data_IF_845529991607
#
_entry.id   IF_845529991607
#
_cell.length_a   1.000
_cell.length_b   1.000
_cell.length_c   1.000
_cell.angle_alpha   90.00
_cell.angle_beta   90.00
_cell.angle_gamma   90.00
#
_symmetry.space_group_name_H-M   'P 1'
#
loop_
_entity.id
_entity.type
_entity.pdbx_description
1 polymer ?
#
# COMPACT_ATOMS: atom_id res chain seq x y z
N UNK A 1 -12.72 70.36 25.28
CA UNK A 1 -13.63 69.42 25.59
C UNK A 1 -14.25 68.38 24.43
N UNK A 2 -13.93 67.39 23.81
CA UNK A 2 -14.58 66.04 23.57
C UNK A 2 -14.08 65.23 23.13
N UNK A 3 -14.37 63.98 24.35
CA UNK A 3 -13.79 62.79 23.82
C UNK A 3 -14.15 62.00 22.56
N UNK A 4 -13.14 61.10 21.63
CA UNK A 4 -13.30 59.91 21.50
C UNK A 4 -12.98 59.03 21.63
N UNK A 5 -13.07 57.59 22.07
CA UNK A 5 -12.46 56.80 21.96
C UNK A 5 -12.11 55.85 20.70
N UNK A 6 -11.56 55.47 19.74
CA UNK A 6 -11.55 54.98 18.72
C UNK A 6 -10.53 53.41 18.77
N UNK A 7 -11.58 52.66 19.15
CA UNK A 7 -10.66 51.03 19.50
C UNK A 7 -10.56 51.12 17.84
N UNK A 8 -9.25 50.81 17.42
CA UNK A 8 -8.59 50.19 16.49
C UNK A 8 -8.16 48.39 16.50
N UNK A 9 -9.10 47.55 15.78
CA UNK A 9 -9.42 46.04 15.97
C UNK A 9 -8.31 45.62 15.65
N UNK A 10 -7.46 44.90 15.90
CA UNK A 10 -6.26 44.12 15.54
C UNK A 10 -6.75 42.90 14.77
N UNK A 11 -6.43 42.84 13.79
CA UNK A 11 -7.13 41.51 12.59
C UNK A 11 -5.88 41.07 12.82
N UNK A 12 -5.74 39.79 13.24
CA UNK A 12 -5.10 38.81 13.24
C UNK A 12 -5.84 37.68 11.48
N UNK A 13 -4.58 38.18 10.33
CA UNK A 13 -4.99 37.50 9.76
C UNK A 13 -4.22 36.14 9.75
N UNK A 14 -5.08 35.02 10.25
CA UNK A 14 -5.03 34.13 9.76
C UNK A 14 -4.80 33.24 8.38
N UNK A 15 -3.36 33.28 8.25
CA UNK A 15 -2.80 32.59 7.04
C UNK A 15 -3.53 31.07 7.00
N UNK A 16 -4.62 31.23 6.27
CA UNK A 16 -4.91 30.05 5.83
C UNK A 16 -4.47 29.33 4.36
N UNK A 17 -3.21 28.53 4.74
CA UNK A 17 -3.17 27.85 3.43
C UNK A 17 -4.16 27.12 3.04
N UNK A 18 -4.91 27.42 1.82
CA UNK A 18 -5.86 26.46 1.18
C UNK A 18 -4.82 25.56 0.42
N UNK A 19 -4.87 23.99 0.82
CA UNK A 19 -4.35 23.04 0.38
C UNK A 19 -5.29 23.51 -1.30
N UNK A 20 -4.42 23.68 -2.58
CA UNK A 20 -4.97 23.32 -3.61
C UNK A 20 -5.41 21.90 -4.02
N UNK A 21 -6.99 21.68 -4.31
CA UNK A 21 -6.53 20.03 -4.76
C UNK A 21 -5.98 19.96 -5.92
N UNK A 22 -5.16 19.04 -6.26
CA UNK A 22 -4.59 18.42 -7.17
C UNK A 22 -5.00 18.28 -7.91
N UNK A 23 -5.42 18.97 -8.62
CA UNK A 23 -6.56 18.73 -10.01
C UNK A 23 -5.48 18.28 -10.82
N UNK A 24 -5.50 16.66 -10.73
CA UNK A 24 -5.44 16.05 -11.71
C UNK A 24 -6.19 16.20 -12.81
N UNK A 25 -5.32 17.08 -14.02
CA UNK A 25 -6.17 17.70 -15.10
C UNK A 25 -6.03 16.73 -16.12
N UNK A 26 -6.80 16.33 -16.46
CA UNK A 26 -7.37 15.66 -17.55
C UNK A 26 -7.37 14.35 -18.18
N UNK A 27 -8.50 14.10 -17.79
CA UNK A 27 -8.85 12.84 -18.51
C UNK A 27 -10.11 13.63 -19.69
N UNK A 28 -9.60 13.88 -20.86
CA UNK A 28 -10.25 13.65 -22.29
C UNK A 28 -9.72 12.80 -23.45
N UNK A 29 -10.33 11.61 -23.32
CA UNK A 29 -10.59 11.12 -24.46
C UNK A 29 -10.17 11.27 -25.88
N UNK A 30 -9.37 10.71 -27.06
CA UNK A 30 -9.73 10.64 -28.42
C UNK A 30 -8.24 9.72 -28.53
N UNK A 31 -7.84 8.24 -29.14
CA UNK A 31 -7.10 8.31 -29.72
C UNK A 31 -5.58 8.33 -30.37
N UNK A 32 -4.68 8.19 -28.81
CA UNK A 32 -3.32 8.34 -28.84
C UNK A 32 -2.96 6.89 -27.85
N UNK A 33 -1.45 6.46 -27.96
CA UNK A 33 -1.20 5.01 -27.55
C UNK A 33 -1.15 5.85 -26.16
N UNK A 34 -2.16 4.73 -25.21
CA UNK A 34 -2.09 4.51 -23.83
C UNK A 34 -0.68 4.50 -23.56
N UNK A 35 -0.06 4.90 -22.43
CA UNK A 35 1.10 4.97 -21.88
C UNK A 35 0.72 3.58 -21.24
N UNK A 36 1.91 2.62 -22.10
CA UNK A 36 2.06 1.24 -21.83
C UNK A 36 2.62 1.23 -20.75
N UNK A 37 1.77 1.48 -19.50
CA UNK A 37 2.53 0.98 -18.06
C UNK A 37 3.05 -0.23 -17.98
N UNK A 38 4.64 -0.51 -18.54
CA UNK A 38 4.62 -1.41 -19.49
C UNK A 38 5.68 -2.48 -18.36
N UNK A 39 5.25 -2.71 -17.23
CA UNK A 39 5.42 -3.97 -16.25
C UNK A 39 6.12 -5.05 -17.10
N UNK A 40 7.82 -5.50 -17.34
CA UNK A 40 7.98 -6.49 -17.60
C UNK A 40 7.34 -7.70 -17.17
N UNK A 41 6.66 -8.47 -17.50
CA UNK A 41 5.66 -9.68 -17.25
C UNK A 41 6.93 -10.58 -16.64
N UNK A 42 8.36 -10.75 -16.91
CA UNK A 42 8.89 -11.93 -16.75
C UNK A 42 9.90 -10.69 -15.17
N UNK A 43 10.00 -9.80 -14.85
CA UNK A 43 10.59 -9.33 -13.51
C UNK A 43 9.67 -9.31 -12.68
N UNK A 44 10.33 -9.58 -11.59
CA UNK A 44 9.93 -10.24 -10.21
C UNK A 44 10.03 -8.48 -9.72
N UNK A 45 9.05 -7.67 -8.98
CA UNK A 45 8.95 -6.43 -8.58
C UNK A 45 9.15 -6.10 -7.06
N UNK A 46 10.29 -5.81 -6.58
CA UNK A 46 10.72 -5.74 -4.96
C UNK A 46 9.36 -5.38 -4.27
N UNK A 47 9.09 -4.23 -4.08
CA UNK A 47 8.07 -3.39 -3.51
C UNK A 47 6.42 -4.23 -3.61
N UNK A 48 5.96 -4.72 -5.02
CA UNK A 48 4.95 -5.28 -5.18
C UNK A 48 4.95 -6.80 -4.42
N UNK A 49 6.07 -7.60 -4.76
CA UNK A 49 5.91 -8.74 -4.91
C UNK A 49 6.83 -9.61 -3.63
N UNK A 50 8.25 -8.94 -3.56
CA UNK A 50 9.13 -9.59 -2.45
C UNK A 50 8.63 -8.99 -1.21
N UNK A 51 8.99 -7.59 -1.07
CA UNK A 51 8.34 -6.80 0.29
C UNK A 51 7.55 -7.14 1.22
N UNK A 52 5.98 -7.53 0.40
CA UNK A 52 5.16 -7.82 1.15
C UNK A 52 5.21 -9.50 1.75
N UNK A 53 5.76 -9.85 1.47
CA UNK A 53 6.14 -11.50 1.76
C UNK A 53 7.13 -11.03 2.45
N UNK A 54 8.19 -10.84 2.30
CA UNK A 54 9.01 -10.71 3.66
C UNK A 54 8.55 -10.14 5.05
N UNK A 55 7.63 -8.95 4.71
CA UNK A 55 6.99 -8.71 6.10
C UNK A 55 5.69 -9.76 6.32
N UNK A 56 5.60 -10.30 5.84
CA UNK A 56 4.01 -11.03 6.27
C UNK A 56 4.74 -12.60 6.94
N UNK A 57 6.03 -12.91 6.08
CA UNK A 57 6.42 -14.00 6.67
C UNK A 57 7.45 -14.17 7.52
N UNK A 58 8.55 -13.04 7.27
CA UNK A 58 9.65 -12.59 8.13
C UNK A 58 10.17 -12.04 9.09
N UNK A 59 9.48 -10.66 8.81
CA UNK A 59 9.54 -9.16 9.72
C UNK A 59 7.73 -9.22 10.58
N UNK A 60 7.74 -10.50 11.35
CA UNK A 60 6.93 -10.89 12.27
C UNK A 60 7.13 -10.57 13.29
N UNK A 61 6.33 -9.89 14.44
CA UNK A 61 6.45 -10.27 15.67
C UNK A 61 7.51 -11.30 16.82
N UNK A 62 8.34 -10.87 17.17
CA UNK A 62 8.86 -11.85 17.68
C UNK A 62 10.04 -12.93 16.74
N UNK A 63 9.96 -12.26 15.35
CA UNK A 63 11.05 -13.13 14.47
C UNK A 63 11.85 -11.64 14.13
N UNK A 64 11.76 -11.50 12.89
CA UNK A 64 12.28 -10.26 12.31
C UNK A 64 12.23 -8.95 12.19
N UNK A 65 11.47 -8.59 13.13
CA UNK A 65 10.71 -7.27 12.98
C UNK A 65 11.48 -6.15 13.74
N UNK A 66 11.03 -4.86 13.09
CA UNK A 66 11.97 -3.66 14.23
C UNK A 66 11.80 -3.48 15.34
N UNK A 67 10.94 -4.38 16.24
CA UNK A 67 10.98 -4.16 17.74
C UNK A 67 11.79 -5.27 18.37
N UNK A 68 11.42 -6.64 17.55
CA UNK A 68 11.95 -7.93 18.77
C UNK A 68 12.78 -8.55 17.37
N UNK A 69 12.99 -8.53 16.59
CA UNK A 69 14.23 -8.67 15.79
C UNK A 69 15.06 -10.07 16.29
N UNK A 70 14.88 -11.25 16.34
CA UNK A 70 15.61 -12.70 16.09
C UNK A 70 17.51 -12.36 15.42
N UNK A 71 18.29 -12.56 16.58
CA UNK A 71 19.69 -12.53 15.81
C UNK A 71 20.08 -11.19 15.08
N UNK A 72 19.64 -9.90 15.75
CA UNK A 72 19.49 -8.25 15.75
C UNK A 72 19.17 -8.24 13.80
N UNK A 73 18.63 -9.49 13.11
CA UNK A 73 17.99 -8.98 11.67
C UNK A 73 16.55 -8.36 11.92
N UNK A 74 16.53 -7.33 10.80
CA UNK A 74 15.64 -6.25 10.64
C UNK A 74 15.23 -7.16 8.83
N UNK A 75 13.87 -7.36 8.70
CA UNK A 75 13.43 -7.98 7.36
C UNK A 75 12.59 -7.38 6.87
N UNK A 76 12.02 -6.18 7.35
CA UNK A 76 10.59 -5.44 7.43
C UNK A 76 11.21 -4.21 6.01
N UNK A 77 12.24 -3.65 4.91
CA UNK A 77 12.42 -3.11 4.24
C UNK A 77 13.71 -3.77 3.29
N UNK A 78 14.08 -2.75 1.94
CA UNK A 78 14.80 -3.10 1.14
C UNK A 78 15.89 -2.86 1.66
N UNK A 79 15.94 -1.69 2.72
CA UNK A 79 17.78 -1.49 3.23
C UNK A 79 17.84 -2.26 4.09
N UNK A 80 16.96 -2.91 5.02
CA UNK A 80 17.58 -3.88 6.28
C UNK A 80 17.66 -5.31 5.57
N UNK A 81 17.11 -5.65 4.22
CA UNK A 81 16.85 -6.60 4.27
C UNK A 81 18.07 -6.46 3.00
N UNK A 82 18.52 -6.15 2.53
CA UNK A 82 20.29 -6.26 1.48
C UNK A 82 21.16 -5.77 2.25
N UNK A 83 21.05 -4.77 2.99
CA UNK A 83 21.77 -4.25 4.13
C UNK A 83 22.41 -5.45 5.46
N UNK A 84 21.70 -6.56 5.48
CA UNK A 84 22.11 -7.66 6.30
C UNK A 84 23.40 -8.37 5.97
N UNK A 85 23.19 -8.15 4.37
CA UNK A 85 24.44 -8.98 3.38
C UNK A 85 24.26 -10.31 3.11
N UNK A 86 22.75 -11.09 3.82
CA UNK A 86 22.90 -12.22 3.64
C UNK A 86 21.65 -12.49 2.33
N UNK A 87 21.65 -11.73 1.56
CA UNK A 87 21.30 -11.58 0.39
C UNK A 87 22.29 -11.82 -0.81
N UNK A 88 23.11 -12.00 -2.09
CA UNK A 88 23.53 -11.93 -2.84
C UNK A 88 23.31 -11.82 -3.96
N UNK A 89 23.18 -10.23 -4.48
CA UNK A 89 22.44 -9.82 -6.07
C UNK A 89 22.96 -10.98 -7.05
N UNK A 90 22.28 -11.73 -7.92
CA UNK A 90 22.61 -12.36 -9.43
C UNK A 90 22.91 -14.05 -7.92
N UNK A 91 23.34 -13.95 -7.22
CA UNK A 91 23.63 -15.65 -6.67
C UNK A 91 22.57 -16.47 -5.52
N UNK A 92 21.78 -16.84 -6.45
CA UNK A 92 21.03 -17.39 -5.64
C UNK A 92 22.05 -18.49 -4.20
N UNK A 93 22.69 -18.88 -4.59
CA UNK A 93 23.31 -20.29 -3.99
C UNK A 93 24.62 -19.86 -2.72
N UNK A 94 24.26 -18.06 -2.94
CA UNK A 94 25.51 -17.16 -1.87
C UNK A 94 24.66 -16.76 -0.85
N UNK A 95 24.67 -16.63 0.03
CA UNK A 95 23.47 -15.95 1.19
C UNK A 95 22.52 -16.80 1.66
N UNK A 96 22.72 -16.31 3.47
CA UNK A 96 21.65 -17.09 4.00
C UNK A 96 20.43 -16.75 3.73
N UNK A 97 19.88 -16.20 3.42
CA UNK A 97 18.56 -16.17 3.42
C UNK A 97 17.58 -17.26 2.48
N UNK A 98 18.88 -17.00 1.27
CA UNK A 98 18.08 -18.11 0.38
C UNK A 98 17.91 -19.68 0.51
N UNK A 99 18.99 -20.05 1.67
CA UNK A 99 19.49 -21.04 1.97
C UNK A 99 18.41 -21.56 3.21
N UNK A 100 17.91 -20.58 4.16
CA UNK A 100 17.12 -21.12 5.08
C UNK A 100 15.99 -21.53 5.13
N UNK A 101 15.34 -20.61 3.43
CA UNK A 101 13.94 -20.69 3.42
C UNK A 101 13.74 -22.26 2.41
N UNK A 102 15.12 -22.83 1.62
CA UNK A 102 15.02 -23.74 1.33
C UNK A 102 15.56 -24.90 1.86
N UNK A 103 15.92 -24.79 3.19
CA UNK A 103 16.09 -25.87 4.43
C UNK A 103 15.02 -26.88 4.54
N UNK A 104 16.02 -28.28 4.94
CA UNK A 104 14.15 -29.19 5.50
C UNK A 104 14.56 -29.97 6.96
N UNK A 105 15.82 -29.01 7.91
CA UNK A 105 15.99 -29.37 8.94
C UNK A 105 15.00 -28.44 9.21
N UNK A 106 14.03 -29.08 10.75
CA UNK A 106 12.88 -27.93 11.08
C UNK A 106 14.00 -27.53 12.40
N UNK A 107 15.31 -27.09 12.47
CA UNK A 107 16.13 -26.72 13.17
C UNK A 107 16.62 -25.69 12.84
N UNK A 108 16.69 -25.64 11.33
CA UNK A 108 17.67 -25.08 10.53
C UNK A 108 16.38 -24.32 9.74
N UNK A 109 14.94 -24.74 9.19
CA UNK A 109 14.48 -24.04 8.27
C UNK A 109 13.61 -22.91 8.51
N UNK A 110 13.50 -21.86 7.98
CA UNK A 110 12.95 -20.50 7.88
C UNK A 110 11.75 -20.18 7.10
N UNK A 111 10.01 -20.12 7.65
CA UNK A 111 9.91 -19.66 9.50
C UNK A 111 9.97 -21.15 9.70
N UNK A 112 10.42 -20.93 11.05
CA UNK A 112 10.73 -22.21 11.95
C UNK A 112 8.96 -22.66 12.74
N UNK A 113 9.17 -24.52 12.67
CA UNK A 113 7.98 -24.66 12.95
C UNK A 113 7.53 -23.73 15.00
N UNK A 114 5.93 -23.83 14.88
CA UNK A 114 5.08 -24.19 14.19
C UNK A 114 4.07 -23.63 13.16
N UNK A 115 5.46 -22.30 12.42
CA UNK A 115 4.97 -21.52 11.45
C UNK A 115 4.95 -22.50 10.25
N UNK A 116 4.19 -22.36 9.22
CA UNK A 116 4.00 -23.07 7.85
C UNK A 116 5.22 -22.60 6.95
N UNK A 117 6.13 -23.68 6.33
CA UNK A 117 7.34 -22.94 5.37
C UNK A 117 6.59 -21.94 4.42
N UNK A 118 7.82 -21.82 3.80
CA UNK A 118 6.61 -20.56 2.61
C UNK A 118 6.20 -21.74 1.28
N UNK A 119 5.60 -21.56 0.66
CA UNK A 119 4.96 -22.43 -0.75
C UNK A 119 6.21 -22.22 -1.42
N UNK A 120 6.44 -23.02 -3.01
CA UNK A 120 7.30 -23.13 -3.50
C UNK A 120 7.49 -21.97 -4.97
N UNK A 121 5.71 -21.34 -5.09
CA UNK A 121 6.04 -20.19 -5.63
C UNK A 121 6.52 -19.29 -4.62
N UNK A 122 6.67 -18.90 -3.89
CA UNK A 122 6.84 -17.83 -2.85
C UNK A 122 8.50 -17.62 -2.74
N UNK A 123 9.05 -19.11 -2.73
CA UNK A 123 10.46 -19.41 -3.37
C UNK A 123 11.17 -19.40 -4.19
N UNK A 124 10.09 -19.71 -5.14
CA UNK A 124 10.62 -19.69 -6.67
C UNK A 124 10.91 -17.88 -6.77
N UNK A 125 9.57 -17.05 -6.81
CA UNK A 125 9.73 -15.76 -6.47
C UNK A 125 10.66 -15.27 -6.03
N UNK A 126 11.80 -15.64 -4.75
CA UNK A 126 12.68 -14.72 -4.01
C UNK A 126 14.04 -14.88 -4.67
N UNK A 127 13.88 -16.33 -5.44
CA UNK A 127 15.17 -16.69 -6.20
C UNK A 127 14.76 -16.49 -7.47
N UNK A 128 13.91 -15.72 -7.82
CA UNK A 128 13.92 -15.00 -9.38
C UNK A 128 14.47 -13.55 -9.37
N UNK A 129 14.04 -13.34 -8.31
CA UNK A 129 14.64 -11.83 -7.59
C UNK A 129 15.94 -11.25 -7.35
N UNK A 130 16.13 -12.78 -6.68
CA UNK A 130 18.04 -12.50 -6.39
C UNK A 130 18.88 -12.57 -7.62
N UNK A 131 18.13 -13.51 -8.56
CA UNK A 131 18.85 -13.94 -9.68
C UNK A 131 19.09 -12.57 -10.52
N UNK A 132 17.96 -11.58 -10.49
CA UNK A 132 17.57 -10.55 -11.76
C UNK A 132 18.53 -9.40 -10.71
N UNK A 133 19.04 -9.65 -9.25
CA UNK A 133 19.94 -8.40 -8.73
C UNK A 133 19.44 -7.90 -7.89
N UNK A 134 18.65 -8.68 -7.39
CA UNK A 134 17.92 -8.15 -6.31
C UNK A 134 17.02 -6.78 -5.80
N UNK A 135 16.53 -5.94 -6.84
CA UNK A 135 16.32 -4.65 -7.10
C UNK A 135 15.45 -4.06 -6.49
N UNK A 136 15.47 -2.89 -5.66
CA UNK A 136 14.76 -2.16 -5.21
C UNK A 136 13.69 -1.23 -6.20
N UNK A 137 13.20 -2.39 -7.12
CA UNK A 137 12.23 -1.89 -8.16
C UNK A 137 10.57 -1.66 -7.92
N UNK A 138 9.83 -1.19 -7.82
CA UNK A 138 8.17 -1.72 -8.30
C UNK A 138 7.14 -1.04 -9.67
N UNK A 139 6.43 -1.95 -9.69
CA UNK A 139 5.70 -1.71 -10.88
C UNK A 139 4.41 -0.54 -10.41
N UNK A 140 3.77 0.27 -11.58
CA UNK A 140 2.86 0.93 -10.89
C UNK A 140 1.87 0.33 -11.89
N UNK A 141 2.38 -0.72 -12.74
CA UNK A 141 0.91 -1.44 -13.76
C UNK A 141 0.22 -1.98 -12.40
N UNK A 142 -1.56 -1.94 -12.65
CA UNK A 142 -2.41 -1.57 -12.02
C UNK A 142 -2.86 -3.63 -12.58
N UNK A 143 -1.93 -4.53 -12.56
CA UNK A 143 -2.80 -6.12 -12.81
C UNK A 143 -3.88 -6.05 -11.54
N UNK A 144 -4.54 -5.21 -11.56
CA UNK A 144 -5.49 -5.53 -10.69
C UNK A 144 -7.07 -5.98 -12.10
N UNK A 145 -7.37 -6.87 -11.54
CA UNK A 145 -8.48 -7.74 -12.73
C UNK A 145 -9.62 -6.11 -12.67
N UNK A 146 -9.53 -6.31 -13.85
CA UNK A 146 -10.80 -4.91 -14.58
C UNK A 146 -11.16 -4.57 -13.20
N UNK A 147 -11.17 -3.68 -12.24
CA UNK A 147 -12.12 -3.04 -11.09
C UNK A 147 -13.11 -2.10 -11.82
N UNK A 148 -14.27 -2.84 -11.81
CA UNK A 148 -14.88 -2.02 -11.78
C UNK A 148 -16.16 -1.26 -10.91
N UNK A 149 -16.79 -0.19 -10.60
CA UNK A 149 -17.43 0.27 -9.36
C UNK A 149 -18.85 -0.83 -9.26
N UNK A 150 -19.13 -1.36 -10.23
CA UNK A 150 -20.47 -2.10 -10.12
C UNK A 150 -20.13 -3.27 -9.64
N UNK A 151 -19.01 -4.18 -10.23
CA UNK A 151 -18.71 -5.70 -9.75
C UNK A 151 -17.54 -6.03 -7.78
N UNK A 152 -16.88 -4.79 -8.31
CA UNK A 152 -16.03 -4.63 -7.10
C UNK A 152 -16.82 -4.20 -5.83
N UNK A 153 -16.70 -2.51 -6.41
CA UNK A 153 -16.67 -1.59 -5.39
C UNK A 153 -17.88 -1.58 -4.52
N UNK A 154 -18.96 -1.54 -5.16
CA UNK A 154 -20.27 -1.22 -5.15
C UNK A 154 -20.68 -2.67 -4.29
N UNK A 155 -20.56 -3.83 -4.74
CA UNK A 155 -20.93 -4.82 -3.53
C UNK A 155 -20.35 -4.33 -1.84
N UNK A 156 -19.00 -4.29 -1.73
CA UNK A 156 -18.72 -3.77 -0.68
C UNK A 156 -19.22 -2.47 0.11
N UNK A 157 -19.83 -1.46 -0.62
CA UNK A 157 -20.66 -0.46 0.15
C UNK A 157 -21.87 -0.90 0.60
N UNK A 158 -22.43 -1.84 -0.51
CA UNK A 158 -23.76 -2.45 -0.36
C UNK A 158 -23.72 -3.17 0.99
N UNK A 159 -22.47 -4.27 1.35
CA UNK A 159 -22.50 -4.76 2.60
C UNK A 159 -21.81 -3.92 3.59
N UNK A 160 -21.18 -2.90 3.33
CA UNK A 160 -20.82 -2.56 4.50
C UNK A 160 -21.52 -1.11 5.00
N UNK A 161 -21.83 -0.12 4.09
CA UNK A 161 -22.25 1.34 4.35
C UNK A 161 -23.92 1.59 4.16
N UNK A 162 -24.47 0.78 3.10
CA UNK A 162 -25.62 0.65 3.13
C UNK A 162 -26.87 0.88 4.35
N UNK A 163 -26.35 -0.03 5.26
CA UNK A 163 -26.70 -0.10 6.45
C UNK A 163 -27.31 1.04 7.04
N UNK A 164 -26.79 2.05 6.77
CA UNK A 164 -27.15 3.20 7.54
C UNK A 164 -26.92 4.53 6.92
N UNK A 165 -25.69 4.46 5.70
CA UNK A 165 -26.21 5.40 5.00
C UNK A 165 -26.93 4.95 3.66
N UNK A 166 -27.96 4.52 3.48
CA UNK A 166 -29.28 4.34 2.62
C UNK A 166 -31.00 4.91 3.51
N UNK A 167 -31.97 5.00 2.75
CA UNK A 167 -33.18 5.33 2.86
C UNK A 167 -33.14 6.26 3.14
N UNK A 168 -34.67 6.27 3.51
CA UNK A 168 -35.05 8.02 3.85
C UNK A 168 -34.35 9.15 5.00
N UNK A 169 -34.14 8.56 5.93
CA UNK A 169 -33.17 9.21 7.00
C UNK A 169 -31.49 8.04 7.40
N UNK A 170 -31.00 8.73 6.35
CA UNK A 170 -29.48 8.30 6.01
C UNK A 170 -28.81 8.83 7.02
N UNK A 171 -27.72 8.26 7.90
CA UNK A 171 -26.76 8.71 9.20
C UNK A 171 -26.19 10.10 8.28
N UNK A 172 -25.77 10.76 9.12
CA UNK A 172 -25.00 11.99 8.63
C UNK A 172 -25.52 12.44 7.24
N UNK A 173 -27.03 12.31 6.59
CA UNK A 173 -27.65 12.59 5.30
C UNK A 173 -26.99 12.48 4.56
N UNK A 174 -26.25 11.34 4.64
CA UNK A 174 -25.51 10.80 2.80
C UNK A 174 -25.82 9.29 2.23
N UNK A 175 -25.85 9.50 1.28
CA UNK A 175 -26.73 8.38 0.68
C UNK A 175 -25.91 7.58 -0.22
N UNK A 176 -25.37 6.70 -0.24
CA UNK A 176 -24.07 5.33 -0.85
C UNK A 176 -24.92 4.38 -1.35
N UNK A 177 -26.27 4.63 -2.11
CA UNK A 177 -27.28 4.02 -3.15
C UNK A 177 -26.26 3.48 -4.74
N UNK A 178 -25.73 4.48 -5.50
CA UNK A 178 -25.59 4.39 -6.59
C UNK A 178 -24.23 5.34 -7.04
N UNK A 179 -23.90 4.64 -8.14
CA UNK A 179 -22.50 5.54 -8.62
C UNK A 179 -22.46 7.09 -8.15
N UNK A 180 -23.63 7.74 -8.76
CA UNK A 180 -23.48 9.10 -8.68
C UNK A 180 -23.08 9.56 -7.09
N UNK A 181 -24.17 9.48 -6.20
CA UNK A 181 -23.68 9.08 -4.87
C UNK A 181 -22.38 9.37 -4.18
N UNK A 182 -21.84 7.81 -4.70
CA UNK A 182 -20.86 7.42 -3.98
C UNK A 182 -19.23 8.27 -4.45
N UNK A 183 -19.71 8.65 -6.02
CA UNK A 183 -18.52 9.85 -6.57
C UNK A 183 -18.73 10.97 -6.55
N UNK A 184 -20.26 11.79 -6.18
CA UNK A 184 -20.01 13.05 -5.58
C UNK A 184 -19.32 13.39 -4.44
N UNK A 185 -19.92 12.26 -3.41
CA UNK A 185 -18.54 12.58 -1.81
C UNK A 185 -16.95 12.09 -2.25
N UNK A 186 -16.80 11.48 -2.96
CA UNK A 186 -15.20 11.24 -3.60
C UNK A 186 -14.87 12.48 -4.16
N UNK A 187 -15.47 13.10 -5.45
CA UNK A 187 -14.91 14.10 -5.75
C UNK A 187 -15.09 15.50 -4.83
N UNK A 188 -15.56 15.34 -3.80
CA UNK A 188 -15.73 16.65 -2.74
C UNK A 188 -15.01 16.16 -1.77
N UNK A 189 -14.04 15.04 -1.75
CA UNK A 189 -13.16 14.67 -0.90
C UNK A 189 -13.57 14.12 0.43
N UNK A 190 -15.17 14.18 0.68
CA UNK A 190 -15.67 13.82 1.77
C UNK A 190 -15.69 12.16 2.43
N UNK A 191 -15.58 10.87 1.30
CA UNK A 191 -15.08 9.96 1.56
C UNK A 191 -14.12 9.60 2.35
N UNK A 192 -12.89 9.77 1.70
CA UNK A 192 -11.80 10.04 2.75
C UNK A 192 -11.77 10.93 4.12
N UNK A 193 -12.23 11.49 3.78
CA UNK A 193 -12.44 12.44 5.52
C UNK A 193 -13.11 11.45 6.31
N UNK A 194 -13.96 10.91 5.89
CA UNK A 194 -14.77 9.94 7.13
C UNK A 194 -14.40 8.63 7.11
N UNK A 195 -13.67 7.68 6.68
CA UNK A 195 -12.58 6.72 6.16
C UNK A 195 -12.21 6.94 7.68
N UNK A 196 -11.26 7.93 7.84
CA UNK A 196 -9.75 8.02 8.54
C UNK A 196 -10.06 8.50 9.71
N UNK A 197 -11.28 7.76 10.62
CA UNK A 197 -11.64 8.19 12.20
C UNK A 197 -11.18 7.12 13.00
#
# INVERSE_FOLDING_TARGET
MRNLLVCAIVIFGIWSCKHDPFLAEQLIDNGGIDPVDECDPDSIYFANQILPLFVSSCAISGCHDAVTAEDDMVLDSYDNILGSGEIIPFNTGEGDIYEVITESDPDDIMPPPPESPLSQEQIDMIGLWISQGAQNNGCDGCDYPVISFSATVFPLIQNKCEGCHSGAEPDGNTLLTNYDEVKFLVDNEYLIQVMNW
#
